data_IF_604872610466
#
_entry.id   IF_604872610466
#
_cell.length_a   1.000
_cell.length_b   1.000
_cell.length_c   1.000
_cell.angle_alpha   90.00
_cell.angle_beta   90.00
_cell.angle_gamma   90.00
#
_symmetry.space_group_name_H-M   'P 1'
#
loop_
_entity.id
_entity.type
_entity.pdbx_description
1 polymer ?
#
# COMPACT_ATOMS: atom_id res chain seq x y z
N UNK A 1 -15.07 -21.79 17.91
CA UNK A 1 -14.46 -23.11 16.57
C UNK A 1 -15.48 -23.84 16.67
N UNK A 2 -15.99 -24.43 18.72
CA UNK A 2 -16.78 -25.89 18.24
C UNK A 2 -17.97 -25.46 17.72
N UNK A 3 -18.27 -23.75 18.13
CA UNK A 3 -20.12 -23.18 17.78
C UNK A 3 -19.63 -23.00 16.45
N UNK A 4 -19.47 -23.17 15.69
CA UNK A 4 -19.13 -22.99 14.20
C UNK A 4 -19.45 -23.93 13.61
N UNK A 5 -18.77 -25.05 13.05
CA UNK A 5 -18.29 -25.81 12.71
C UNK A 5 -17.92 -25.58 11.50
N UNK A 6 -17.96 -26.98 11.02
CA UNK A 6 -16.34 -26.84 9.49
C UNK A 6 -17.53 -25.80 8.30
N UNK A 7 -18.70 -25.57 8.24
CA UNK A 7 -19.65 -24.98 7.29
C UNK A 7 -19.61 -23.61 7.49
N UNK A 8 -19.36 -23.44 9.04
CA UNK A 8 -19.59 -22.15 9.29
C UNK A 8 -18.27 -21.51 8.84
N UNK A 9 -17.46 -22.16 9.60
CA UNK A 9 -15.83 -21.24 9.19
C UNK A 9 -15.71 -21.42 7.60
N UNK A 10 -16.11 -21.94 6.65
CA UNK A 10 -15.85 -22.24 5.10
C UNK A 10 -16.62 -20.66 4.64
N UNK A 11 -17.80 -20.31 5.66
CA UNK A 11 -18.78 -19.82 5.06
C UNK A 11 -17.87 -18.25 5.65
N UNK A 12 -17.54 -18.11 6.26
CA UNK A 12 -16.41 -16.82 6.96
C UNK A 12 -15.34 -16.72 6.25
N UNK A 13 -14.21 -17.73 5.65
CA UNK A 13 -13.55 -17.43 4.34
C UNK A 13 -13.92 -16.84 3.64
N UNK A 14 -14.62 -17.57 2.40
CA UNK A 14 -15.71 -17.33 1.52
C UNK A 14 -16.23 -15.70 1.02
N UNK A 15 -16.79 -15.14 2.72
CA UNK A 15 -16.92 -13.75 3.24
C UNK A 15 -15.87 -12.64 2.93
N UNK A 16 -15.00 -13.31 3.73
CA UNK A 16 -13.26 -12.63 3.53
C UNK A 16 -12.72 -12.69 2.38
N UNK A 17 -13.01 -13.80 1.41
CA UNK A 17 -12.89 -13.98 -0.02
C UNK A 17 -13.30 -12.98 -1.09
N UNK A 18 -14.66 -13.05 -0.72
CA UNK A 18 -15.30 -11.71 -1.49
C UNK A 18 -15.23 -10.38 -1.62
N UNK A 19 -14.76 -10.10 0.12
CA UNK A 19 -14.95 -8.37 0.58
C UNK A 19 -13.06 -8.39 -0.08
N UNK A 20 -12.07 -9.31 0.18
CA UNK A 20 -10.71 -9.04 -0.53
C UNK A 20 -10.56 -8.88 -2.38
N UNK A 21 -11.90 -9.69 -3.00
CA UNK A 21 -11.90 -9.30 -4.11
C UNK A 21 -12.49 -8.22 -4.85
N UNK A 22 -13.32 -7.45 -3.63
CA UNK A 22 -14.00 -6.53 -3.99
C UNK A 22 -13.02 -5.58 -3.46
N UNK A 23 -12.21 -5.51 -2.97
CA UNK A 23 -11.02 -3.82 -2.51
C UNK A 23 -10.35 -4.16 -3.61
N UNK A 24 -9.87 -5.50 -3.91
CA UNK A 24 -8.61 -5.31 -5.21
C UNK A 24 -9.33 -5.22 -6.23
N UNK A 25 -10.16 -5.16 -6.90
CA UNK A 25 -11.13 -4.45 -7.92
C UNK A 25 -11.43 -2.95 -7.97
N UNK A 26 -11.74 -2.82 -6.97
CA UNK A 26 -12.12 -1.26 -6.70
C UNK A 26 -10.54 -0.57 -6.80
N UNK A 27 -9.23 -0.77 -5.71
CA UNK A 27 -8.43 -0.08 -5.96
C UNK A 27 -7.71 -0.50 -7.30
N UNK A 28 -7.41 -1.55 -8.01
CA UNK A 28 -7.36 -1.65 -9.23
C UNK A 28 -7.84 -0.61 -10.18
N UNK A 29 -9.23 -0.39 -10.10
CA UNK A 29 -9.27 1.26 -10.95
C UNK A 29 -9.25 2.04 -10.89
N UNK A 30 -8.40 2.37 -9.48
CA UNK A 30 -7.58 3.93 -9.19
C UNK A 30 -6.44 3.63 -10.09
N UNK A 31 -5.98 4.88 -10.77
CA UNK A 31 -4.63 4.88 -11.81
C UNK A 31 -3.92 5.11 -10.92
N UNK A 32 -3.46 5.50 -9.81
CA UNK A 32 -2.69 5.63 -9.05
C UNK A 32 -2.00 4.48 -8.38
N UNK A 33 -2.71 3.29 -8.84
CA UNK A 33 -2.24 2.04 -7.73
C UNK A 33 -2.31 1.39 -9.13
N UNK A 34 -1.67 -0.24 -8.63
CA UNK A 34 -1.20 -0.93 -9.61
C UNK A 34 -0.63 -2.47 -8.55
N UNK A 35 -2.03 -3.22 -8.93
CA UNK A 35 -2.39 -4.29 -8.47
C UNK A 35 -1.07 -5.45 -8.19
N UNK A 36 -0.26 -6.25 -7.51
CA UNK A 36 0.73 -7.16 -7.54
C UNK A 36 0.19 -8.43 -8.02
N UNK A 37 -1.08 -9.07 -7.57
CA UNK A 37 -1.47 -10.47 -7.85
C UNK A 37 -2.86 -10.12 -8.44
N UNK A 38 -2.89 -10.93 -9.89
CA UNK A 38 -3.90 -10.92 -10.53
C UNK A 38 -5.00 -11.95 -9.98
N UNK A 39 -4.57 -12.70 -9.50
CA UNK A 39 -5.38 -13.94 -8.36
C UNK A 39 -5.46 -13.72 -7.50
N UNK A 40 -6.64 -14.00 -6.36
CA UNK A 40 -6.14 -14.44 -5.03
C UNK A 40 -6.44 -15.62 -3.91
N UNK A 41 -5.86 -15.97 -3.76
CA UNK A 41 -5.50 -17.25 -3.56
C UNK A 41 -6.01 -17.40 -1.93
N UNK A 42 -5.91 -16.16 -0.61
CA UNK A 42 -6.13 -15.89 0.69
C UNK A 42 -6.45 -14.58 0.65
N UNK A 43 -7.35 -14.03 1.41
CA UNK A 43 -8.03 -13.06 1.77
C UNK A 43 -7.08 -11.61 2.09
N UNK A 44 -5.93 -11.39 1.28
CA UNK A 44 -4.76 -10.94 1.28
C UNK A 44 -4.55 -10.40 -0.41
N UNK A 45 -4.54 -8.94 0.04
CA UNK A 45 -3.69 -8.69 -1.43
C UNK A 45 -2.65 -7.38 -1.29
N UNK A 46 -1.94 -7.26 -2.44
CA UNK A 46 -0.50 -6.79 -2.42
C UNK A 46 -0.75 -5.58 -3.39
N UNK A 47 -0.57 -3.95 -2.82
CA UNK A 47 -0.71 -2.95 -4.14
C UNK A 47 0.57 -2.03 -3.91
N UNK A 48 1.50 -1.29 -5.24
CA UNK A 48 2.01 -0.41 -5.53
C UNK A 48 1.68 0.81 -5.97
N UNK A 49 2.38 1.60 -5.75
CA UNK A 49 1.84 2.97 -6.46
C UNK A 49 2.36 2.62 -8.48
N UNK A 50 1.22 2.95 -9.25
CA UNK A 50 1.73 2.63 -10.38
C UNK A 50 3.29 3.55 -11.05
N UNK A 51 3.82 2.81 -11.41
CA UNK A 51 5.54 3.02 -11.65
C UNK A 51 5.55 4.71 -12.29
N UNK A 52 4.57 4.98 -12.92
CA UNK A 52 4.46 6.12 -14.02
C UNK A 52 3.69 6.95 -13.33
N UNK A 53 3.41 6.91 -12.45
CA UNK A 53 2.91 8.04 -11.45
C UNK A 53 3.53 8.02 -10.35
N UNK A 54 4.22 7.01 -9.96
CA UNK A 54 5.21 7.34 -9.38
C UNK A 54 6.44 8.43 -9.34
N UNK A 55 6.83 8.53 -10.89
CA UNK A 55 7.62 9.73 -10.91
C UNK A 55 7.65 10.77 -10.57
N UNK A 56 6.05 10.98 -10.94
CA UNK A 56 5.17 12.47 -10.78
C UNK A 56 4.83 12.45 -9.18
N UNK A 57 4.64 11.76 -8.63
CA UNK A 57 3.69 11.80 -7.18
C UNK A 57 4.59 12.98 -6.63
N UNK A 58 4.26 13.57 -5.41
CA UNK A 58 4.92 14.37 -4.30
C UNK A 58 5.05 13.52 -3.22
N UNK A 59 4.63 12.38 -3.25
CA UNK A 59 3.98 11.24 -1.96
C UNK A 59 4.23 10.38 -1.84
N UNK A 60 4.74 9.30 -1.28
CA UNK A 60 4.39 8.04 -1.13
C UNK A 60 3.55 7.28 -0.25
N UNK A 61 3.46 5.62 -0.20
CA UNK A 61 2.37 4.80 0.00
C UNK A 61 2.56 5.47 1.32
N UNK A 62 4.24 5.60 2.19
CA UNK A 62 4.35 5.88 3.88
C UNK A 62 3.07 6.74 4.35
N UNK A 63 3.14 7.86 3.35
CA UNK A 63 2.05 8.88 3.45
C UNK A 63 0.80 8.83 3.55
N UNK A 64 0.45 7.76 2.79
CA UNK A 64 -0.80 7.33 2.43
C UNK A 64 -1.43 6.45 3.95
N UNK A 65 -0.32 5.47 4.14
CA UNK A 65 -0.41 4.80 5.67
C UNK A 65 -0.36 5.56 6.26
N UNK A 66 0.39 6.41 7.13
CA UNK A 66 -0.01 7.60 8.13
C UNK A 66 -1.21 8.44 7.69
N UNK A 67 -2.05 9.17 6.49
CA UNK A 67 -3.15 9.38 6.57
C UNK A 67 -4.42 8.54 7.33
N UNK A 68 -3.94 7.22 6.65
CA UNK A 68 -5.17 6.16 7.04
C UNK A 68 -4.89 5.87 8.37
N UNK A 69 -4.12 5.84 9.14
CA UNK A 69 -4.03 5.59 10.54
C UNK A 69 -4.60 6.53 11.52
N UNK A 70 -4.70 7.99 10.84
CA UNK A 70 -5.25 8.77 11.13
C UNK A 70 -6.96 8.73 11.81
N UNK A 71 -7.13 7.83 10.48
CA UNK A 71 -8.52 7.60 10.54
C UNK A 71 -9.33 6.31 11.19
N UNK A 72 -7.70 5.62 11.95
CA UNK A 72 -8.03 4.46 12.64
C UNK A 72 -7.57 3.21 11.79
N UNK A 73 -7.04 3.12 10.40
CA UNK A 73 -7.09 2.30 9.45
C UNK A 73 -5.17 1.79 10.09
N UNK A 74 -5.45 0.53 10.26
CA UNK A 74 -4.10 0.02 10.26
C UNK A 74 -4.05 -0.86 8.80
N UNK A 75 -2.96 -0.21 8.04
CA UNK A 75 -2.59 -0.56 6.52
C UNK A 75 -1.04 -0.54 6.25
N UNK A 76 -0.50 -1.37 6.22
CA UNK A 76 0.67 -1.24 6.43
C UNK A 76 1.47 -0.96 4.97
N UNK A 77 2.45 -0.02 5.40
CA UNK A 77 3.43 -0.15 4.14
C UNK A 77 4.60 -0.89 4.23
N UNK A 78 5.12 -1.04 3.31
CA UNK A 78 6.75 -1.82 3.78
C UNK A 78 7.42 -2.17 2.11
N UNK A 79 8.57 -1.91 2.42
CA UNK A 79 9.64 -1.92 1.25
C UNK A 79 9.72 -3.84 0.97
N UNK A 80 9.98 -3.87 -0.34
CA UNK A 80 9.80 -5.46 -0.53
C UNK A 80 11.54 -5.84 -0.40
N UNK A 81 11.54 -7.31 0.39
CA UNK A 81 13.29 -7.69 0.02
C UNK A 81 13.99 -7.86 -0.81
N UNK A 82 15.31 -7.94 -0.66
CA UNK A 82 16.10 -8.23 -1.78
C UNK A 82 15.80 -7.64 -3.41
N UNK A 83 16.30 -6.75 -3.65
CA UNK A 83 17.00 -6.21 -4.88
C UNK A 83 15.81 -5.41 -5.17
N UNK A 84 14.58 -5.57 -4.17
CA UNK A 84 13.12 -4.56 -4.87
C UNK A 84 13.18 -3.62 -3.48
N UNK A 85 14.20 -3.41 -3.02
CA UNK A 85 13.91 -2.23 -1.91
C UNK A 85 13.56 -0.92 -1.72
N UNK A 86 13.83 -0.47 -3.15
CA UNK A 86 13.10 0.63 -3.98
C UNK A 86 11.58 0.68 -4.22
N UNK A 87 10.97 -0.94 -4.00
CA UNK A 87 9.86 -1.11 -4.13
C UNK A 87 8.94 -0.98 -2.92
N UNK A 88 8.18 0.03 -2.95
CA UNK A 88 7.27 -0.05 -1.51
C UNK A 88 5.97 -0.54 -1.83
N UNK A 89 5.25 -1.24 -1.29
CA UNK A 89 3.68 -2.06 -0.87
C UNK A 89 2.98 -1.36 -0.09
N UNK A 90 1.73 -1.37 -0.45
CA UNK A 90 0.94 -1.93 0.83
C UNK A 90 0.13 -3.00 0.80
N UNK A 91 -0.40 -3.47 1.91
CA UNK A 91 -1.16 -4.78 2.36
C UNK A 91 -2.48 -5.09 3.10
N UNK A 92 -3.04 -5.56 2.25
CA UNK A 92 -4.17 -5.44 3.08
C UNK A 92 -4.79 -6.88 3.44
N UNK A 93 -4.87 -7.77 4.93
CA UNK A 93 -5.74 -8.86 5.22
C UNK A 93 -7.00 -8.76 5.53
N UNK A 94 -7.98 -9.50 4.87
CA UNK A 94 -9.37 -9.57 5.32
C UNK A 94 -9.67 -10.51 6.18
N UNK A 95 -10.02 -9.96 7.82
CA UNK A 95 -10.01 -10.65 8.16
C UNK A 95 -11.21 -10.92 9.04
N UNK A 96 -11.77 -12.01 9.79
CA UNK A 96 -12.78 -12.11 10.10
C UNK A 96 -13.90 -10.95 10.54
N UNK A 97 -14.94 -10.75 10.61
CA UNK A 97 -15.51 -9.45 11.29
C UNK A 97 -15.21 -8.48 10.13
N UNK A 98 -14.59 -8.46 9.25
CA UNK A 98 -14.90 -7.29 7.94
C UNK A 98 -15.27 -7.42 7.14
N UNK A 99 -16.81 -6.37 7.60
CA UNK A 99 -17.47 -6.18 7.16
C UNK A 99 -17.85 -4.95 5.04
N UNK A 100 -18.36 -5.49 4.38
CA UNK A 100 -18.44 -4.48 3.28
C UNK A 100 -18.42 -3.33 3.63
N UNK A 101 -19.53 -3.24 4.64
CA UNK A 101 -19.38 -1.76 5.28
C UNK A 101 -18.16 -0.71 5.25
N UNK A 102 -17.42 -1.53 5.95
CA UNK A 102 -16.31 -1.49 6.74
C UNK A 102 -15.59 -1.17 5.23
N UNK A 103 -15.16 -2.13 4.60
CA UNK A 103 -14.34 -2.48 3.03
C UNK A 103 -15.18 -0.57 2.07
N UNK A 104 -16.22 -0.36 2.11
CA UNK A 104 -16.14 0.73 1.81
C UNK A 104 -16.03 2.17 2.55
N UNK A 105 -15.95 2.05 3.18
CA UNK A 105 -15.32 3.32 4.58
C UNK A 105 -13.57 3.37 4.23
N UNK A 106 -13.13 1.94 3.97
CA UNK A 106 -11.93 2.07 3.63
C UNK A 106 -11.29 2.82 2.56
N UNK A 107 -12.09 2.46 1.51
CA UNK A 107 -11.87 3.06 0.26
C UNK A 107 -12.47 4.44 0.17
N UNK A 108 -13.90 4.87 0.44
CA UNK A 108 -13.96 6.74 0.84
C UNK A 108 -12.70 6.94 1.51
N UNK A 109 -12.14 6.60 2.38
CA UNK A 109 -11.10 7.43 3.29
C UNK A 109 -9.90 7.13 2.54
N UNK A 110 -9.05 6.18 1.64
CA UNK A 110 -8.10 5.92 0.44
C UNK A 110 -8.37 7.14 -0.48
N UNK A 111 -9.70 7.23 -0.87
CA UNK A 111 -10.03 8.00 -1.86
C UNK A 111 -9.31 9.63 -1.91
N UNK A 112 -10.30 9.89 -0.45
CA UNK A 112 -9.57 11.56 -0.01
C UNK A 112 -8.61 11.42 0.39
N UNK A 113 -8.20 10.66 1.26
CA UNK A 113 -5.98 10.19 1.44
C UNK A 113 -5.79 10.82 0.32
N UNK A 114 -6.21 10.05 -0.66
CA UNK A 114 -5.30 10.11 -2.07
C UNK A 114 -5.23 11.54 -2.80
N UNK A 115 -6.32 12.23 -3.14
CA UNK A 115 -6.63 13.36 -3.30
C UNK A 115 -6.14 14.41 -2.62
N UNK A 116 -6.31 13.89 -1.10
CA UNK A 116 -5.52 15.41 -0.76
C UNK A 116 -4.04 15.37 -0.59
N UNK A 117 -3.03 14.13 -1.09
CA UNK A 117 -2.00 14.24 -1.41
C UNK A 117 -1.47 14.49 -2.23
N UNK A 118 -2.40 14.14 -3.41
CA UNK A 118 -2.33 15.19 -4.80
C UNK A 118 -2.06 16.61 -5.03
N UNK A 119 -3.01 17.17 -3.89
CA UNK A 119 -2.92 18.44 -4.10
C UNK A 119 -1.99 19.28 -3.38
N UNK A 120 -0.97 18.33 -3.04
CA UNK A 120 0.60 18.99 -2.69
C UNK A 120 1.30 19.47 -3.45
N UNK A 121 1.85 20.62 -3.72
CA UNK A 121 2.67 21.43 -4.23
C UNK A 121 4.19 21.35 -4.07
N UNK A 122 4.29 20.65 -2.85
CA UNK A 122 5.91 19.98 -2.82
C UNK A 122 5.74 18.99 -2.08
N UNK A 123 7.03 18.07 -2.31
CA UNK A 123 7.20 16.96 -1.68
C UNK A 123 7.68 16.64 -0.70
N UNK A 124 6.63 15.47 0.02
CA UNK A 124 6.62 15.15 1.32
C UNK A 124 7.72 15.04 1.83
N UNK A 125 8.44 14.79 2.93
CA UNK A 125 9.95 14.18 3.68
C UNK A 125 9.81 12.87 3.10
N UNK A 126 8.87 11.81 3.38
CA UNK A 126 8.45 10.56 3.05
C UNK A 126 9.32 10.38 1.11
N UNK A 127 8.98 11.30 0.03
CA UNK A 127 9.51 11.26 -0.94
C UNK A 127 10.56 12.06 -1.67
N UNK A 128 11.41 13.30 -0.44
CA UNK A 128 12.38 13.42 -0.63
C UNK A 128 13.29 12.26 -0.19
N UNK A 129 13.01 11.48 1.00
CA UNK A 129 14.16 10.57 0.88
C UNK A 129 13.97 8.99 0.08
N UNK A 130 12.61 9.03 -0.16
CA UNK A 130 12.79 8.20 -1.50
C UNK A 130 13.83 8.27 -2.50
N UNK A 131 13.69 9.73 -3.43
CA UNK A 131 14.30 10.38 -4.21
C UNK A 131 15.73 10.26 -4.10
N UNK A 132 15.99 10.57 -3.00
CA UNK A 132 17.58 10.21 -2.58
C UNK A 132 18.17 8.46 -2.65
N UNK A 133 17.41 7.92 -2.26
CA UNK A 133 17.72 6.14 -2.15
C UNK A 133 17.99 6.07 -3.66
N UNK A 134 17.30 6.41 -4.63
CA UNK A 134 17.37 6.23 -6.07
C UNK A 134 18.55 6.58 -6.46
N UNK A 135 18.96 7.40 -5.95
CA UNK A 135 20.13 8.34 -6.38
C UNK A 135 21.44 8.13 -5.15
N UNK A 136 22.01 7.84 -5.13
CA UNK A 136 22.53 7.75 -3.54
C UNK A 136 24.10 8.54 -4.71
N UNK A 137 24.06 9.55 -3.46
CA UNK A 137 25.23 10.60 -3.87
C UNK A 137 26.79 9.71 -3.87
N UNK A 138 27.19 9.94 -4.91
CA UNK A 138 28.89 9.08 -5.30
C UNK A 138 29.76 9.76 -3.96
N UNK A 139 30.04 9.03 -3.43
CA UNK A 139 31.24 9.59 -2.41
C UNK A 139 31.97 9.98 -3.02
N UNK A 140 32.08 11.41 -3.28
CA UNK A 140 33.63 12.04 -3.41
C UNK A 140 34.83 11.19 -2.43
N UNK A 141 35.64 10.28 -2.77
CA UNK A 141 36.52 9.66 -2.25
C UNK A 141 37.59 10.75 -2.19
N UNK A 142 38.05 11.71 -1.62
CA UNK A 142 38.95 12.65 -1.41
C UNK A 142 40.09 11.28 -0.89
N UNK A 143 40.72 11.14 -2.34
CA UNK A 143 42.54 10.77 -2.59
C UNK A 143 43.10 11.54 -1.60
N UNK A 144 43.43 11.33 -0.68
CA UNK A 144 44.69 12.47 -0.18
C UNK A 144 45.70 11.92 -0.88
N UNK A 145 46.45 12.51 -1.84
CA UNK A 145 47.72 12.61 -2.36
C UNK A 145 48.64 12.33 -1.01
N UNK A 146 49.62 11.33 -0.68
CA UNK A 146 50.24 10.81 0.14
C UNK A 146 51.42 11.66 -0.51
N UNK A 147 52.07 12.52 -0.32
CA UNK A 147 53.16 12.86 -0.81
C UNK A 147 54.32 12.19 -0.38
#
# INVERSE_FOLDING_TARGET
>A
FIRLGFQGYKAIQQNSMEIAEYLHEEIGKMPQFKNYSNELVNPLFIWSLNPKYDKVANWTLYDLQYKLQQNGWMVPAYTLPKDLEQCVVMRIVCRQGFSRDMADMLLTDTRMAVSDLEKLSYPTQSRVEANRNIHPKQSFNHGGKKN
#
